data_IF_487746151151
#
_entry.id   IF_487746151151
#
_cell.length_a   1.000
_cell.length_b   1.000
_cell.length_c   1.000
_cell.angle_alpha   90.00
_cell.angle_beta   90.00
_cell.angle_gamma   90.00
#
_symmetry.space_group_name_H-M   'P 1'
#
loop_
_entity.id
_entity.type
_entity.pdbx_description
1 polymer ?
#
# COMPACT_ATOMS: atom_id res chain seq x y z
N UNK A 1 31.69 16.21 3.47
CA UNK A 1 31.06 15.04 4.48
C UNK A 1 30.69 14.51 4.02
N UNK A 2 30.53 13.35 3.28
CA UNK A 2 29.36 12.25 2.46
C UNK A 2 28.72 11.75 3.43
N UNK A 3 27.37 12.26 4.27
CA UNK A 3 26.65 11.37 5.07
C UNK A 3 26.58 10.11 4.68
N UNK A 4 27.31 9.02 5.20
CA UNK A 4 27.08 7.48 4.25
C UNK A 4 25.84 7.54 4.41
N UNK A 5 25.62 6.61 3.38
CA UNK A 5 23.83 6.41 3.04
C UNK A 5 23.56 5.84 4.03
N UNK A 6 22.75 6.17 4.86
CA UNK A 6 22.24 5.88 6.05
C UNK A 6 20.67 5.33 5.43
N UNK A 7 20.10 4.69 4.13
CA UNK A 7 19.34 3.99 3.03
C UNK A 7 20.26 3.13 2.55
N UNK A 8 19.26 1.43 2.62
CA UNK A 8 19.57 0.83 1.56
C UNK A 8 18.74 0.46 0.59
N UNK A 9 19.98 1.07 -1.09
CA UNK A 9 19.12 1.34 -2.01
C UNK A 9 18.97 0.49 -2.53
N UNK A 10 18.04 0.41 -3.73
CA UNK A 10 17.67 -0.45 -5.04
C UNK A 10 17.51 -0.06 -6.24
N UNK A 11 18.50 0.21 -6.44
CA UNK A 11 18.73 0.73 -7.90
C UNK A 11 18.23 -0.08 -9.16
N UNK A 12 18.65 -1.34 -8.93
CA UNK A 12 18.10 -2.05 -10.57
C UNK A 12 16.80 -2.10 -10.13
N UNK A 13 16.26 -2.31 -9.21
CA UNK A 13 14.75 -2.86 -8.93
C UNK A 13 13.63 -0.96 -9.25
N UNK A 14 14.56 -0.40 -8.92
CA UNK A 14 14.04 1.16 -9.72
C UNK A 14 13.95 1.35 -11.01
N UNK A 15 15.28 1.00 -11.94
CA UNK A 15 15.16 1.14 -13.07
C UNK A 15 14.38 0.13 -13.60
N UNK A 16 13.95 -0.87 -13.26
CA UNK A 16 12.67 -2.33 -13.84
C UNK A 16 11.84 -1.69 -13.65
N UNK A 17 11.36 -1.22 -12.33
CA UNK A 17 10.03 -0.77 -12.31
C UNK A 17 10.08 0.78 -13.29
N UNK A 18 10.72 1.22 -13.31
CA UNK A 18 10.49 3.08 -14.13
C UNK A 18 9.88 2.59 -15.66
N UNK A 19 10.97 1.67 -16.37
CA UNK A 19 10.88 1.50 -17.58
C UNK A 19 9.66 0.58 -17.71
N UNK A 20 9.38 -0.49 -16.88
CA UNK A 20 7.88 -0.91 -16.69
C UNK A 20 6.79 0.04 -16.98
N UNK A 21 6.92 1.31 -16.38
CA UNK A 21 5.71 2.13 -16.35
C UNK A 21 5.83 3.06 -17.45
N UNK A 22 6.76 3.83 -17.32
CA UNK A 22 6.95 4.86 -18.87
C UNK A 22 7.04 4.46 -19.78
N UNK A 23 7.25 3.00 -20.38
CA UNK A 23 7.13 2.14 -21.49
C UNK A 23 5.70 1.79 -22.07
N UNK A 24 4.72 1.91 -22.47
CA UNK A 24 3.65 1.28 -22.75
C UNK A 24 4.00 0.59 -23.94
N UNK A 25 3.89 -0.75 -24.16
CA UNK A 25 3.98 -1.85 -25.59
C UNK A 25 2.41 -1.94 -26.05
N UNK A 26 2.37 -2.01 -26.97
CA UNK A 26 1.39 -2.51 -27.76
C UNK A 26 0.64 -3.67 -26.86
N UNK A 27 -1.00 -3.50 -26.40
CA UNK A 27 -1.74 -4.24 -25.69
C UNK A 27 -1.07 -4.02 -24.01
N UNK A 28 -0.42 -3.53 -23.42
CA UNK A 28 0.17 -3.32 -22.51
C UNK A 28 -0.93 -2.39 -21.41
N UNK A 29 -1.36 -2.72 -20.22
CA UNK A 29 -2.33 -2.57 -19.64
C UNK A 29 -1.92 -1.67 -18.01
N UNK A 30 -0.76 -1.15 -18.26
CA UNK A 30 0.28 -0.57 -17.49
C UNK A 30 -0.56 1.18 -17.85
N UNK A 31 -1.11 1.10 -19.08
CA UNK A 31 -1.70 2.52 -19.44
C UNK A 31 -2.89 2.48 -18.45
N UNK A 32 -3.50 1.73 -17.91
CA UNK A 32 -4.31 1.51 -16.83
C UNK A 32 -3.74 1.85 -15.00
N UNK A 33 -2.57 2.34 -14.91
CA UNK A 33 -1.67 1.75 -13.57
C UNK A 33 -0.86 0.94 -13.60
N UNK A 34 -0.31 0.93 -12.31
CA UNK A 34 0.62 -0.17 -12.13
C UNK A 34 0.49 -0.52 -10.04
N UNK A 35 0.15 -1.49 -9.58
CA UNK A 35 -0.77 -1.72 -7.90
C UNK A 35 1.33 -2.70 -7.57
N UNK A 36 1.46 -1.64 -6.47
CA UNK A 36 2.68 -2.47 -5.92
C UNK A 36 2.50 -3.19 -4.07
N UNK A 37 1.94 -4.13 -4.44
CA UNK A 37 1.56 -5.27 -2.83
C UNK A 37 2.56 -5.32 -2.12
N UNK A 38 2.78 -5.01 -0.75
CA UNK A 38 3.70 -5.03 0.07
C UNK A 38 3.35 -5.49 1.18
N UNK A 39 3.37 -6.64 2.54
CA UNK A 39 3.06 -6.04 3.86
C UNK A 39 3.91 -4.62 4.66
N UNK A 40 3.05 -4.17 5.79
CA UNK A 40 3.29 -2.71 6.40
C UNK A 40 4.96 -3.28 6.75
N UNK A 41 5.45 -2.07 6.93
CA UNK A 41 6.80 -2.11 7.51
C UNK A 41 8.33 -3.36 6.91
N UNK A 42 8.07 -3.29 5.38
CA UNK A 42 8.49 -4.14 4.69
C UNK A 42 9.97 -3.02 4.04
N UNK A 43 9.94 -2.01 4.26
CA UNK A 43 10.63 -0.98 3.32
C UNK A 43 10.20 -0.09 2.08
N UNK A 44 9.18 -0.69 1.66
CA UNK A 44 8.09 -0.12 0.49
C UNK A 44 8.08 1.62 0.34
N UNK A 45 7.77 2.11 1.53
CA UNK A 45 7.81 3.78 1.02
C UNK A 45 9.08 4.22 1.31
N UNK A 46 10.18 3.78 1.65
CA UNK A 46 11.05 4.30 1.52
C UNK A 46 12.21 3.57 0.13
N UNK A 47 11.45 2.75 -0.30
CA UNK A 47 11.87 2.74 -1.49
C UNK A 47 11.33 3.26 -2.76
N UNK A 48 10.03 3.75 -2.56
CA UNK A 48 9.31 4.65 -2.75
C UNK A 48 9.86 6.45 -2.91
N UNK A 49 10.33 6.53 -1.94
CA UNK A 49 10.62 8.09 -1.94
C UNK A 49 12.37 7.97 -2.15
N UNK A 50 13.27 7.29 -1.85
CA UNK A 50 15.09 7.33 -1.89
C UNK A 50 14.75 6.23 -3.18
N UNK A 51 14.38 5.75 -3.90
CA UNK A 51 15.05 5.01 -5.49
C UNK A 51 13.66 5.65 -6.24
N UNK A 52 12.35 5.33 -5.85
CA UNK A 52 11.67 4.98 -7.25
C UNK A 52 11.35 6.03 -7.97
N UNK A 53 10.81 7.33 -7.03
CA UNK A 53 10.68 8.41 -7.64
C UNK A 53 11.77 9.24 -7.85
N UNK A 54 13.21 9.23 -7.65
CA UNK A 54 14.49 9.85 -8.01
C UNK A 54 14.38 9.50 -9.30
N UNK A 55 14.68 7.50 -9.82
CA UNK A 55 15.14 7.32 -10.84
C UNK A 55 13.29 7.50 -11.93
N UNK A 56 12.41 7.93 -11.40
CA UNK A 56 11.55 8.50 -12.53
C UNK A 56 12.21 9.90 -13.05
N UNK A 57 12.31 10.86 -12.03
CA UNK A 57 12.96 12.00 -12.35
C UNK A 57 14.11 12.07 -13.13
N UNK A 58 14.72 10.98 -13.00
CA UNK A 58 15.89 10.80 -13.73
C UNK A 58 15.89 10.27 -15.19
N UNK A 59 14.87 9.75 -15.37
CA UNK A 59 14.24 9.37 -16.95
C UNK A 59 13.16 10.48 -17.24
N UNK A 60 13.25 11.96 -16.26
CA UNK A 60 12.69 13.14 -17.60
C UNK A 60 11.22 12.70 -17.10
N UNK A 61 10.55 12.20 -16.06
CA UNK A 61 8.93 12.30 -15.56
C UNK A 61 9.13 13.24 -14.82
N UNK A 62 7.58 14.06 -14.69
CA UNK A 62 7.52 14.96 -13.84
C UNK A 62 6.59 13.99 -12.62
N UNK A 63 7.17 13.87 -11.09
CA UNK A 63 6.58 12.62 -9.93
C UNK A 63 5.64 13.37 -8.78
N UNK A 64 4.22 13.38 -8.73
CA UNK A 64 3.49 13.62 -7.42
C UNK A 64 3.07 12.63 -6.97
N UNK A 65 3.59 12.90 -5.59
CA UNK A 65 4.05 11.29 -4.97
C UNK A 65 2.28 12.15 -3.27
N UNK A 66 1.91 11.07 -2.96
CA UNK A 66 0.97 11.21 -1.77
C UNK A 66 0.64 9.91 -1.06
N UNK A 67 0.39 10.10 0.23
CA UNK A 67 0.49 8.96 0.87
C UNK A 67 -0.62 9.53 1.75
N UNK A 68 -1.63 8.17 1.26
CA UNK A 68 -3.58 8.03 1.94
C UNK A 68 -3.10 8.00 3.33
N UNK A 69 -1.93 7.25 3.77
CA UNK A 69 -2.11 7.13 5.85
C UNK A 69 -1.20 7.74 6.51
N UNK A 70 -0.23 8.43 5.73
CA UNK A 70 0.12 9.98 6.51
C UNK A 70 -0.55 10.50 7.36
N UNK A 71 -1.70 10.91 7.42
CA UNK A 71 -2.72 11.71 8.35
C UNK A 71 -4.10 10.55 7.80
N UNK A 72 -3.96 9.68 9.37
CA UNK A 72 -5.06 8.97 8.72
C UNK A 72 -6.65 9.71 9.29
N UNK A 73 -7.04 10.78 9.92
CA UNK A 73 -8.28 11.63 10.08
C UNK A 73 -8.27 12.99 8.64
N UNK A 74 -6.90 12.63 7.87
CA UNK A 74 -7.58 13.29 6.33
C UNK A 74 -8.33 12.47 5.60
N UNK A 75 -9.53 13.14 4.93
CA UNK A 75 -10.11 12.89 3.81
C UNK A 75 -9.32 12.22 2.64
N UNK A 76 -9.10 11.14 2.39
CA UNK A 76 -8.24 10.46 1.31
C UNK A 76 -8.38 11.26 -0.23
N UNK A 77 -9.72 11.14 -0.51
CA UNK A 77 -10.06 12.23 -2.04
C UNK A 77 -9.25 13.57 -2.20
N UNK A 78 -9.09 14.32 -1.01
CA UNK A 78 -8.44 15.62 -0.96
C UNK A 78 -6.95 15.38 -0.22
N UNK A 79 -6.53 14.60 0.12
CA UNK A 79 -5.42 14.26 -0.01
C UNK A 79 -4.71 14.05 -1.04
N UNK A 80 -5.33 13.64 -2.09
CA UNK A 80 -4.85 13.41 -3.11
C UNK A 80 -5.07 14.66 -4.39
N UNK A 81 -5.71 15.54 -4.15
CA UNK A 81 -6.36 16.45 -4.63
C UNK A 81 -5.22 17.67 -4.50
N UNK A 82 -4.83 17.61 -2.87
CA UNK A 82 -3.99 18.74 -2.24
C UNK A 82 -2.32 18.13 -3.20
N UNK A 83 -2.08 16.85 -3.16
CA UNK A 83 -0.98 16.83 -3.82
C UNK A 83 -0.54 17.50 -4.80
N UNK A 84 -2.15 16.88 -5.50
CA UNK A 84 -1.74 17.30 -7.30
C UNK A 84 -1.80 19.13 -7.52
N UNK A 85 -2.38 19.86 -6.52
CA UNK A 85 -2.92 21.45 -5.94
C UNK A 85 -0.99 22.10 -5.67
N UNK A 86 -0.61 21.19 -4.69
CA UNK A 86 0.61 21.39 -4.30
C UNK A 86 2.10 21.28 -5.62
N UNK A 87 1.44 20.45 -6.53
CA UNK A 87 2.74 20.46 -8.27
C UNK A 87 1.92 21.21 -8.88
N UNK A 88 0.23 22.07 -8.84
CA UNK A 88 0.31 22.91 -9.67
C UNK A 88 0.72 23.94 -9.30
N UNK A 89 0.50 24.41 -7.76
CA UNK A 89 1.25 25.75 -7.18
C UNK A 89 2.99 26.08 -7.29
N UNK A 90 3.54 24.77 -7.64
CA UNK A 90 5.16 25.04 -7.90
C UNK A 90 5.45 25.35 -9.01
N UNK A 91 4.58 25.95 -9.99
CA UNK A 91 5.00 26.11 -11.36
C UNK A 91 3.74 26.93 -11.98
N UNK A 92 4.98 28.35 -12.19
CA UNK A 92 4.77 29.83 -12.52
C UNK A 92 3.19 29.67 -13.63
N UNK A 93 3.82 29.01 -14.44
CA UNK A 93 3.31 28.68 -15.65
C UNK A 93 1.84 27.97 -15.53
N UNK A 94 1.38 27.07 -15.22
CA UNK A 94 0.27 26.00 -14.66
C UNK A 94 -0.71 27.43 -14.15
N UNK A 95 -0.93 28.60 -13.41
CA UNK A 95 -1.93 29.05 -12.99
C UNK A 95 -2.83 29.92 -14.04
N UNK A 96 -1.83 30.89 -15.59
CA UNK A 96 -2.31 31.60 -16.81
C UNK A 96 -3.11 30.05 -17.51
N UNK A 97 -2.39 29.03 -17.41
CA UNK A 97 -3.08 27.98 -18.50
C UNK A 97 -4.74 27.54 -17.54
N UNK A 98 -4.62 27.27 -16.65
CA UNK A 98 -5.74 27.34 -15.58
C UNK A 98 -6.96 28.19 -16.13
N UNK A 99 -6.52 29.23 -15.76
CA UNK A 99 -7.20 30.29 -16.17
C UNK A 99 -7.76 30.78 -17.52
N UNK A 100 -7.06 30.07 -18.40
CA UNK A 100 -7.46 30.57 -19.48
C UNK A 100 -8.56 29.07 -19.97
N UNK A 101 -8.36 28.15 -19.59
CA UNK A 101 -8.85 27.08 -19.49
C UNK A 101 -10.87 27.18 -19.18
N UNK A 102 -11.14 27.30 -17.60
CA UNK A 102 -11.98 28.14 -17.27
C UNK A 102 -12.79 29.21 -18.00
N UNK A 103 -12.10 29.76 -18.80
CA UNK A 103 -12.91 31.05 -19.51
C UNK A 103 -12.38 32.08 -18.61
N UNK A 104 -12.00 31.89 -17.46
CA UNK A 104 -11.79 33.75 -16.28
C UNK A 104 -11.13 34.48 -16.89
N UNK A 105 -10.37 34.11 -17.76
CA UNK A 105 -9.16 34.90 -19.02
C UNK A 105 -9.76 36.68 -19.70
N UNK A 106 -11.12 36.31 -19.64
CA UNK A 106 -12.43 37.18 -20.72
C UNK A 106 -12.46 38.42 -19.66
N UNK A 107 -12.40 38.70 -18.36
CA UNK A 107 -12.21 39.87 -17.63
C UNK A 107 -11.33 40.48 -17.09
N UNK A 108 -10.70 41.03 -18.36
CA UNK A 108 -9.32 42.02 -17.79
C UNK A 108 -9.18 43.05 -19.00
N UNK A 109 -10.39 43.45 -18.75
CA UNK A 109 -10.68 45.12 -18.90
C UNK A 109 -10.36 45.89 -17.16
N UNK A 110 -9.16 46.55 -17.72
CA UNK A 110 -8.63 47.52 -16.54
C UNK A 110 -7.56 46.90 -15.93
N UNK A 111 -6.70 46.45 -16.38
CA UNK A 111 -5.06 46.40 -15.81
C UNK A 111 -4.98 45.70 -14.54
N UNK A 112 -5.82 44.87 -14.09
CA UNK A 112 -5.80 44.06 -12.51
C UNK A 112 -5.04 42.80 -12.81
N UNK A 113 -4.04 42.12 -12.22
CA UNK A 113 -4.08 40.39 -12.17
C UNK A 113 -5.24 39.87 -11.97
N UNK A 114 -5.99 38.63 -12.62
CA UNK A 114 -6.67 38.23 -12.01
C UNK A 114 -5.74 37.22 -11.13
N UNK A 115 -5.98 36.80 -10.13
CA UNK A 115 -5.72 35.96 -8.99
C UNK A 115 -6.43 34.53 -9.26
N UNK A 116 -5.89 33.33 -9.45
CA UNK A 116 -6.49 32.66 -10.36
C UNK A 116 -6.24 31.60 -8.19
N UNK A 117 -7.67 31.31 -7.83
CA UNK A 117 -7.66 30.34 -6.56
C UNK A 117 -7.44 29.10 -6.75
N UNK A 118 -6.48 28.15 -6.80
CA UNK A 118 -5.70 26.66 -6.93
C UNK A 118 -6.60 26.09 -5.85
N UNK A 119 -7.53 26.59 -4.83
CA UNK A 119 -8.59 26.28 -4.13
C UNK A 119 -9.42 25.69 -4.47
N UNK A 120 -9.84 26.03 -5.55
CA UNK A 120 -11.15 25.21 -6.72
C UNK A 120 -11.02 24.26 -6.48
N UNK A 121 -9.66 24.05 -7.23
CA UNK A 121 -9.25 22.21 -8.01
C UNK A 121 -9.35 21.29 -7.25
N UNK A 122 -11.06 20.90 -7.88
CA UNK A 122 -11.26 19.70 -7.12
C UNK A 122 -12.43 19.51 -6.14
N UNK A 123 -12.77 20.76 -5.77
CA UNK A 123 -13.57 21.17 -4.60
C UNK A 123 -15.02 21.65 -5.00
N UNK A 124 -15.55 21.34 -6.76
CA UNK A 124 -16.66 22.17 -7.46
C UNK A 124 -17.03 22.04 -8.52
N UNK A 125 -17.49 22.84 -9.29
CA UNK A 125 -18.01 23.00 -10.21
C UNK A 125 -17.38 23.92 -11.34
N UNK A 126 -16.09 24.35 -10.53
CA UNK A 126 -15.49 25.48 -11.12
C UNK A 126 -14.01 25.02 -11.87
N UNK A 127 -13.27 23.65 -11.22
CA UNK A 127 -12.20 22.93 -12.05
C UNK A 127 -12.35 22.32 -11.89
N UNK A 128 -12.24 20.76 -12.28
CA UNK A 128 -12.00 19.46 -12.66
C UNK A 128 -10.56 19.32 -12.28
N UNK A 129 -10.32 18.10 -11.82
CA UNK A 129 -9.01 17.33 -11.53
C UNK A 129 -8.62 16.83 -13.00
N UNK A 130 -9.57 16.49 -13.81
CA UNK A 130 -8.92 16.53 -15.21
C UNK A 130 -8.28 17.77 -16.17
N UNK A 131 -8.83 18.92 -15.56
CA UNK A 131 -8.34 20.36 -16.15
C UNK A 131 -6.94 20.57 -15.73
N UNK A 132 -6.93 20.29 -14.55
CA UNK A 132 -5.85 20.60 -13.41
C UNK A 132 -4.48 19.81 -13.95
N UNK A 133 -4.66 18.69 -14.00
CA UNK A 133 -3.28 17.42 -14.63
C UNK A 133 -3.12 17.90 -16.06
N UNK A 134 -4.16 18.39 -17.15
CA UNK A 134 -4.33 18.65 -18.20
C UNK A 134 -3.04 19.69 -18.80
N UNK A 135 -3.47 20.82 -17.35
CA UNK A 135 -2.83 21.96 -17.66
C UNK A 135 -0.74 21.91 -17.19
N UNK A 136 -0.97 21.07 -15.76
CA UNK A 136 0.34 20.86 -15.65
C UNK A 136 1.14 19.52 -16.82
N UNK A 137 0.80 18.95 -17.88
CA UNK A 137 0.72 18.07 -18.46
C UNK A 137 1.22 18.93 -19.07
N UNK A 138 0.59 19.77 -19.52
CA UNK A 138 0.83 21.01 -21.13
C UNK A 138 2.04 22.13 -20.80
N UNK A 139 2.48 22.27 -19.71
CA UNK A 139 2.83 23.05 -18.96
C UNK A 139 4.45 22.17 -18.79
N UNK A 140 4.47 21.61 -18.29
CA UNK A 140 5.72 20.44 -17.86
C UNK A 140 6.13 19.93 -19.09
N UNK A 141 5.76 19.48 -20.14
CA UNK A 141 5.63 18.94 -21.45
C UNK A 141 6.40 17.51 -21.05
N UNK A 142 5.90 16.87 -20.03
CA UNK A 142 6.54 15.63 -19.55
C UNK A 142 5.44 14.94 -19.13
N UNK A 143 5.89 13.16 -19.15
CA UNK A 143 5.01 12.04 -18.63
C UNK A 143 4.56 12.42 -16.75
N UNK A 144 3.53 12.83 -16.32
CA UNK A 144 3.32 12.65 -14.83
C UNK A 144 3.44 11.57 -14.81
N UNK A 145 3.85 11.32 -13.21
CA UNK A 145 4.05 9.91 -12.62
C UNK A 145 3.00 9.71 -11.23
N UNK A 146 1.65 10.11 -11.26
CA UNK A 146 1.07 10.49 -10.06
C UNK A 146 1.31 8.67 -8.75
N UNK A 147 2.10 8.83 -7.86
CA UNK A 147 2.67 7.71 -6.94
C UNK A 147 1.77 7.92 -5.97
N UNK A 148 0.58 7.41 -5.68
CA UNK A 148 -0.82 6.85 -4.67
C UNK A 148 -0.26 5.71 -3.68
N UNK A 149 0.70 6.33 -2.39
CA UNK A 149 1.06 5.02 -1.41
C UNK A 149 0.00 5.20 -0.28
N UNK A 150 -0.49 3.76 -0.11
CA UNK A 150 -1.44 2.89 0.85
C UNK A 150 -2.65 3.36 0.13
N UNK A 151 -2.97 2.90 -1.38
CA UNK A 151 -4.00 3.73 -2.43
C UNK A 151 -5.44 3.02 -2.16
N UNK A 152 -5.88 1.98 -1.39
CA UNK A 152 -6.65 1.05 -1.00
C UNK A 152 -7.17 1.98 0.51
N UNK A 153 -6.66 2.63 1.03
CA UNK A 153 -7.74 3.86 2.09
C UNK A 153 -8.46 4.70 1.32
N UNK A 154 -7.94 4.97 -0.27
CA UNK A 154 -8.95 5.70 -0.55
C UNK A 154 -10.58 5.21 -0.93
N UNK A 155 -10.69 3.52 -0.72
CA UNK A 155 -12.00 2.55 -0.60
C UNK A 155 -12.69 3.47 0.50
N UNK A 156 -12.15 3.73 1.74
CA UNK A 156 -12.83 4.16 2.93
C UNK A 156 -13.97 5.16 2.94
N UNK A 157 -13.66 6.04 1.94
CA UNK A 157 -14.99 7.03 1.89
C UNK A 157 -15.39 7.12 0.37
N UNK A 158 -16.28 8.29 0.46
CA UNK A 158 -17.05 8.47 -1.31
C UNK A 158 -16.62 8.85 -2.28
N UNK A 159 -15.47 10.14 -1.18
CA UNK A 159 -15.25 11.07 -1.65
C UNK A 159 -13.72 10.71 -2.50
N UNK A 160 -13.46 9.33 -2.19
CA UNK A 160 -11.51 8.68 -2.12
C UNK A 160 -12.10 8.18 -3.67
N UNK A 161 -13.18 7.29 -3.69
CA UNK A 161 -13.33 6.68 -4.94
C UNK A 161 -14.18 7.53 -5.55
N UNK A 162 -14.71 8.75 -5.82
CA UNK A 162 -14.87 9.97 -6.60
C UNK A 162 -13.67 10.26 -7.04
N UNK A 163 -12.44 10.60 -6.39
CA UNK A 163 -11.20 10.97 -6.85
C UNK A 163 -10.73 10.06 -7.64
N UNK A 164 -10.83 8.87 -7.04
CA UNK A 164 -10.20 7.66 -8.17
C UNK A 164 -10.85 7.66 -9.96
N UNK A 165 -11.93 7.66 -9.78
CA UNK A 165 -12.76 7.88 -10.86
C UNK A 165 -12.18 9.07 -12.18
N UNK A 166 -12.42 10.28 -11.04
CA UNK A 166 -11.80 11.43 -11.95
C UNK A 166 -10.13 11.14 -12.71
N UNK A 167 -8.87 10.46 -11.52
CA UNK A 167 -8.08 10.01 -11.90
C UNK A 167 -8.04 9.47 -13.23
N UNK A 168 -9.43 8.34 -13.25
CA UNK A 168 -9.44 7.84 -14.58
C UNK A 168 -9.82 8.77 -15.77
N UNK A 169 -10.51 9.22 -15.56
CA UNK A 169 -10.89 10.31 -16.46
C UNK A 169 -9.72 11.07 -17.34
N UNK A 170 -8.88 11.83 -15.90
CA UNK A 170 -7.82 12.44 -16.58
C UNK A 170 -6.64 11.11 -17.20
N UNK A 171 -6.19 10.47 -16.75
CA UNK A 171 -5.69 9.92 -17.05
C UNK A 171 -6.27 8.97 -18.93
N UNK A 172 -7.25 8.31 -18.78
CA UNK A 172 -7.65 8.25 -20.55
C UNK A 172 -7.12 10.06 -21.22
N UNK A 173 -7.36 11.24 -20.72
CA UNK A 173 -7.76 11.94 -21.54
C UNK A 173 -5.77 12.37 -21.93
N UNK A 174 -5.35 12.51 -20.74
CA UNK A 174 -3.84 12.65 -20.69
C UNK A 174 -2.84 11.63 -21.81
N UNK A 175 -3.13 10.38 -21.68
CA UNK A 175 -2.85 9.35 -22.30
C UNK A 175 -3.33 9.34 -23.87
N UNK A 176 -4.36 10.48 -24.46
CA UNK A 176 -4.56 10.66 -25.48
C UNK A 176 -2.97 11.51 -26.45
N UNK A 177 -2.89 11.33 -27.61
CA UNK A 177 -1.84 12.16 -28.78
C UNK A 177 -2.03 13.56 -28.38
N UNK A 178 -2.90 14.17 -27.80
CA UNK A 178 -2.61 16.00 -27.51
C UNK A 178 -1.95 16.12 -26.02
N UNK A 179 -1.57 15.04 -25.42
CA UNK A 179 -1.16 15.57 -24.09
C UNK A 179 0.40 14.71 -23.79
N UNK A 180 0.93 14.90 -23.15
CA UNK A 180 2.25 14.00 -22.39
C UNK A 180 2.46 12.80 -21.99
N UNK A 181 1.12 12.17 -20.98
CA UNK A 181 0.51 11.07 -20.72
C UNK A 181 0.66 11.33 -19.07
N UNK A 182 0.28 10.61 -18.31
CA UNK A 182 -0.40 10.40 -16.90
C UNK A 182 0.13 8.52 -16.70
N UNK A 183 0.92 8.16 -16.31
CA UNK A 183 1.07 7.07 -15.35
C UNK A 183 0.43 7.26 -14.28
N UNK A 184 -0.06 6.07 -13.54
CA UNK A 184 -0.68 6.13 -11.76
C UNK A 184 0.03 4.55 -11.55
N UNK A 185 1.25 4.81 -10.13
CA UNK A 185 1.81 4.20 -9.53
C UNK A 185 1.17 3.52 -8.03
N UNK A 186 -0.12 2.95 -7.85
CA UNK A 186 -0.54 2.56 -6.76
C UNK A 186 0.38 1.65 -5.17
N UNK A 187 0.23 1.94 -4.35
CA UNK A 187 1.33 1.05 -3.65
C UNK A 187 -0.09 0.77 -2.68
N UNK A 188 0.30 -0.57 -1.51
CA UNK A 188 -0.82 -0.59 -0.76
C UNK A 188 -0.45 -2.14 0.10
N UNK A 189 -0.63 -2.02 1.41
CA UNK A 189 0.05 -2.30 2.61
C UNK A 189 -0.83 -3.81 2.16
N UNK A 190 -2.02 -4.05 1.93
CA UNK A 190 -2.90 -5.09 1.90
C UNK A 190 -3.21 -5.54 0.74
N UNK A 191 -2.64 -6.37 0.22
CA UNK A 191 -3.13 -6.94 -1.54
C UNK A 191 -4.74 -6.97 -2.27
N UNK A 192 -5.31 -7.72 -1.01
CA UNK A 192 -6.33 -7.79 -1.54
C UNK A 192 -7.87 -6.89 -1.23
N UNK A 193 -7.68 -5.71 -0.72
CA UNK A 193 -8.14 -4.70 -0.13
C UNK A 193 -7.62 -4.10 -1.83
N UNK A 194 -6.45 -3.84 -2.02
CA UNK A 194 -5.78 -3.08 -3.41
C UNK A 194 -6.08 -3.66 -4.60
N UNK A 195 -6.51 -4.91 -4.47
CA UNK A 195 -6.78 -5.59 -5.67
C UNK A 195 -8.08 -5.08 -6.28
N UNK A 196 -9.06 -4.57 -5.12
CA UNK A 196 -10.28 -4.11 -5.03
C UNK A 196 -10.74 -2.75 -6.24
N UNK A 197 -9.27 -1.95 -5.92
CA UNK A 197 -9.29 -0.96 -7.03
C UNK A 197 -9.66 -1.33 -8.54
N UNK A 198 -8.99 -2.60 -9.17
CA UNK A 198 -8.84 -3.30 -10.36
C UNK A 198 -9.80 -4.28 -10.41
N UNK A 199 -10.27 -5.00 -9.97
CA UNK A 199 -11.01 -6.32 -9.91
C UNK A 199 -12.33 -6.27 -10.97
N UNK A 200 -12.66 -5.35 -10.92
CA UNK A 200 -14.33 -5.30 -11.73
C UNK A 200 -14.42 -4.14 -12.86
N UNK A 201 -14.99 -3.95 -14.05
CA UNK A 201 -15.18 -3.02 -14.84
C UNK A 201 -16.13 -1.68 -14.05
N UNK A 202 -16.15 -1.76 -12.85
CA UNK A 202 -17.07 -0.42 -12.51
C UNK A 202 -15.84 -0.04 -11.25
N UNK A 203 -14.44 -0.21 -11.62
CA UNK A 203 -13.14 -0.10 -10.50
C UNK A 203 -12.26 1.21 -11.54
N UNK A 204 -11.87 2.34 -11.12
CA UNK A 204 -11.34 3.44 -12.00
C UNK A 204 -9.74 2.68 -12.46
N UNK A 205 -9.09 1.45 -11.88
CA UNK A 205 -7.79 0.84 -12.64
C UNK A 205 -8.14 -0.48 -13.04
N UNK A 206 -9.41 -0.94 -13.48
CA UNK A 206 -9.83 -2.17 -14.40
C UNK A 206 -8.61 -2.62 -15.12
N UNK A 207 -8.19 -4.22 -14.85
CA UNK A 207 -7.22 -4.51 -15.58
C UNK A 207 -5.80 -4.03 -15.49
N UNK A 208 -5.78 -3.36 -14.45
CA UNK A 208 -3.79 -2.34 -14.02
C UNK A 208 -3.16 -3.59 -13.84
N UNK A 209 -1.82 -3.99 -13.93
CA UNK A 209 -1.28 -4.71 -13.44
C UNK A 209 -0.89 -4.59 -11.94
N UNK A 210 -0.85 -6.41 -11.36
CA UNK A 210 -0.45 -5.69 -10.05
C UNK A 210 0.80 -7.22 -9.15
N UNK A 211 2.12 -6.34 -8.80
CA UNK A 211 2.97 -7.48 -8.45
C UNK A 211 2.93 -7.11 -7.22
N UNK A 212 3.78 -8.09 -6.62
CA UNK A 212 4.40 -8.30 -5.18
C UNK A 212 5.33 -7.46 -5.17
N UNK A 213 5.78 -6.62 -4.02
CA UNK A 213 6.92 -5.37 -4.31
C UNK A 213 7.40 -6.94 -4.08
N UNK A 214 8.83 -6.76 -4.00
CA UNK A 214 9.77 -7.94 -3.54
C UNK A 214 10.00 -7.08 -2.37
N UNK A 215 10.35 -7.83 -0.91
CA UNK A 215 11.17 -7.69 0.33
C UNK A 215 12.29 -7.15 -0.08
N UNK A 216 12.92 -6.61 0.89
CA UNK A 216 14.56 -6.76 1.30
C UNK A 216 15.44 -7.75 0.74
N UNK A 217 16.03 -7.99 -0.19
CA UNK A 217 16.79 -9.00 -0.47
C UNK A 217 17.94 -9.33 0.88
N UNK A 218 18.86 -10.75 0.41
CA UNK A 218 20.06 -10.65 1.04
C UNK A 218 20.95 -9.71 1.35
N UNK A 219 21.19 -9.05 0.56
CA UNK A 219 22.42 -8.21 0.60
C UNK A 219 21.82 -7.06 1.50
N UNK A 220 20.59 -6.82 1.82
CA UNK A 220 20.40 -6.13 2.92
C UNK A 220 20.67 -6.23 3.98
N UNK A 221 20.92 -7.69 4.45
CA UNK A 221 21.62 -8.55 5.60
C UNK A 221 22.82 -7.82 5.63
N UNK A 222 23.47 -8.32 4.41
CA UNK A 222 24.97 -7.66 4.30
C UNK A 222 25.80 -5.96 4.71
N UNK A 223 24.88 -5.31 4.35
CA UNK A 223 24.66 -3.92 4.39
C UNK A 223 24.62 -3.64 5.65
N UNK A 224 23.25 -4.17 6.60
CA UNK A 224 22.97 -3.96 7.72
C UNK A 224 24.17 -4.14 8.41
N UNK A 225 24.82 -5.45 8.24
CA UNK A 225 25.54 -6.09 9.28
C UNK A 225 27.00 -4.97 9.26
N UNK A 226 27.64 -4.17 8.25
CA UNK A 226 28.34 -3.50 7.68
C UNK A 226 28.18 -1.85 8.25
N UNK A 227 26.73 -1.96 8.16
CA UNK A 227 26.64 -0.25 8.44
C UNK A 227 26.10 -0.44 10.26
N UNK A 228 25.75 -1.15 10.89
CA UNK A 228 25.58 -1.25 12.19
C UNK A 228 26.47 -0.63 13.44
N UNK A 229 26.34 -0.14 14.41
CA UNK A 229 27.25 0.14 14.75
C UNK A 229 26.90 -0.20 16.34
N UNK A 230 27.66 -1.56 16.35
CA UNK A 230 27.28 -2.47 17.33
C UNK A 230 29.15 -2.82 18.42
N UNK A 231 28.93 -2.76 19.51
CA UNK A 231 30.13 -3.43 20.32
C UNK A 231 30.68 -4.70 19.71
N UNK A 232 30.21 -5.92 18.99
CA UNK A 232 30.42 -6.79 18.24
C UNK A 232 29.67 -6.89 16.73
N UNK A 233 30.82 -7.67 15.87
CA UNK A 233 30.24 -7.90 14.75
C UNK A 233 29.10 -8.99 14.39
N UNK A 234 28.04 -8.52 13.65
CA UNK A 234 26.85 -9.50 13.04
C UNK A 234 27.41 -10.23 11.80
N UNK A 235 26.75 -11.82 12.16
CA UNK A 235 26.98 -12.60 10.62
C UNK A 235 25.73 -11.89 9.63
N UNK A 236 26.16 -11.85 8.43
CA UNK A 236 25.29 -11.60 7.82
C UNK A 236 24.08 -12.77 7.32
N UNK A 237 24.42 -14.09 7.55
CA UNK A 237 23.91 -15.10 7.16
C UNK A 237 23.22 -16.00 8.45
N UNK A 238 23.46 -15.48 9.36
CA UNK A 238 21.99 -15.52 10.57
C UNK A 238 21.06 -14.26 10.70
N UNK A 239 22.13 -12.98 10.08
CA UNK A 239 21.00 -12.14 10.37
C UNK A 239 19.82 -12.06 9.15
N UNK A 240 20.29 -12.99 8.19
CA UNK A 240 19.32 -13.18 6.81
C UNK A 240 18.38 -14.03 7.46
N UNK A 241 18.70 -15.30 7.89
CA UNK A 241 17.76 -15.76 9.13
C UNK A 241 16.71 -15.19 9.97
N UNK A 242 17.14 -14.50 10.75
CA UNK A 242 16.77 -13.82 11.87
C UNK A 242 15.58 -12.56 11.01
N UNK A 243 15.99 -12.37 9.95
CA UNK A 243 15.35 -11.02 9.03
C UNK A 243 13.78 -11.94 8.51
N UNK A 244 13.91 -12.72 8.20
CA UNK A 244 13.06 -14.27 7.52
C UNK A 244 12.08 -14.38 8.67
N UNK A 245 12.97 -14.37 9.85
CA UNK A 245 11.55 -15.11 11.10
C UNK A 245 10.67 -13.80 11.78
N UNK A 246 11.38 -12.46 11.14
CA UNK A 246 10.89 -11.43 11.69
C UNK A 246 10.15 -10.54 10.72
N UNK A 247 9.93 -11.55 9.30
CA UNK A 247 8.80 -11.05 8.38
C UNK A 247 9.38 -10.13 7.83
N UNK A 248 10.92 -9.91 7.34
CA UNK A 248 11.50 -9.07 6.52
C UNK A 248 11.18 -7.39 7.15
N UNK A 249 11.06 -7.46 8.13
CA UNK A 249 10.48 -5.99 8.93
C UNK A 249 11.82 -5.19 9.41
N UNK A 250 12.47 -4.25 8.86
CA UNK A 250 13.96 -3.86 9.19
C UNK A 250 14.01 -2.67 10.18
N UNK A 251 13.12 -2.61 10.90
CA UNK A 251 13.08 -1.60 12.62
C UNK A 251 12.99 -2.70 13.60
N UNK A 252 12.56 -3.94 13.28
CA UNK A 252 12.99 -4.82 14.34
C UNK A 252 14.43 -5.15 14.42
N UNK A 253 15.19 -5.13 13.22
CA UNK A 253 16.68 -5.35 13.26
C UNK A 253 17.19 -3.85 14.17
N UNK A 254 16.84 -2.95 13.57
CA UNK A 254 17.54 -1.63 13.61
C UNK A 254 17.20 -1.57 15.20
N UNK A 255 15.48 -1.64 16.26
CA UNK A 255 15.43 -1.76 17.05
C UNK A 255 16.13 -2.57 18.25
N UNK A 256 16.13 -4.13 17.56
CA UNK A 256 17.26 -4.95 18.56
C UNK A 256 18.93 -4.37 18.71
N UNK A 257 19.24 -3.71 17.78
CA UNK A 257 20.54 -2.67 17.44
C UNK A 257 20.75 -2.14 18.26
N UNK A 258 19.47 -0.88 18.27
CA UNK A 258 19.56 0.30 19.18
C UNK A 258 19.56 -0.25 20.55
N UNK A 259 19.20 -1.04 21.15
CA UNK A 259 18.84 -1.64 22.73
C UNK A 259 20.78 -2.19 22.99
N UNK A 260 21.46 -2.67 22.02
CA UNK A 260 22.65 -3.43 22.46
C UNK A 260 23.71 -2.34 22.13
N UNK A 261 23.49 -1.08 21.64
CA UNK A 261 24.48 -0.48 20.86
C UNK A 261 25.27 0.38 22.20
N UNK A 262 24.73 0.88 23.23
CA UNK A 262 25.44 0.68 24.48
C UNK A 262 25.72 -0.11 25.29
N UNK A 263 25.97 -1.23 25.31
CA UNK A 263 26.71 -2.54 25.67
C UNK A 263 27.94 -2.63 25.57
N UNK A 264 29.01 -1.45 26.31
CA UNK A 264 30.07 -1.63 25.43
C UNK A 264 31.22 -3.00 25.62
N UNK A 265 30.91 -3.55 27.21
CA UNK A 265 31.44 -4.37 27.93
C UNK A 265 30.98 -5.92 27.22
N UNK A 266 30.08 -6.13 26.63
CA UNK A 266 29.56 -7.62 26.37
C UNK A 266 30.31 -8.07 25.08
N UNK A 267 30.44 -9.30 25.59
CA UNK A 267 31.32 -10.13 24.84
C UNK A 267 30.79 -10.75 23.82
N UNK A 268 31.39 -10.63 22.03
CA UNK A 268 31.31 -11.00 21.18
C UNK A 268 29.82 -11.93 21.11
N UNK A 269 30.28 -13.35 21.49
CA UNK A 269 29.39 -13.78 20.83
C UNK A 269 27.92 -14.00 21.84
N UNK A 270 27.66 -13.76 22.98
CA UNK A 270 26.89 -12.99 23.95
C UNK A 270 25.81 -12.01 23.24
N UNK A 271 26.57 -10.82 22.67
CA UNK A 271 26.30 -9.56 22.07
C UNK A 271 24.84 -10.88 20.90
N UNK A 272 25.89 -11.49 20.03
CA UNK A 272 25.38 -12.06 18.70
C UNK A 272 24.14 -12.67 19.19
N UNK A 273 24.18 -13.80 20.57
CA UNK A 273 22.84 -14.26 20.93
C UNK A 273 21.87 -12.90 21.54
N UNK A 274 21.73 -12.23 22.48
CA UNK A 274 21.37 -11.06 22.68
C UNK A 274 20.15 -10.62 21.65
N UNK A 275 21.08 -10.06 20.28
CA UNK A 275 20.63 -9.43 19.57
C UNK A 275 19.94 -10.49 18.41
N UNK A 276 19.95 -11.75 18.88
CA UNK A 276 18.91 -12.72 18.12
C UNK A 276 17.81 -13.16 18.99
N UNK A 277 17.67 -12.78 20.51
CA UNK A 277 16.80 -13.31 21.43
C UNK A 277 15.66 -11.64 20.94
N UNK A 278 16.49 -10.41 21.54
CA UNK A 278 15.82 -9.14 21.12
C UNK A 278 14.77 -8.82 20.14
N UNK A 279 15.76 -9.73 19.04
CA UNK A 279 14.81 -9.57 17.44
C UNK A 279 13.80 -10.59 16.91
N UNK A 280 13.67 -11.33 17.90
CA UNK A 280 12.49 -12.62 18.12
C UNK A 280 11.20 -12.35 19.00
N UNK A 281 11.89 -11.38 20.40
CA UNK A 281 10.88 -10.99 21.05
C UNK A 281 10.41 -9.70 20.62
N UNK A 282 10.90 -8.91 19.89
CA UNK A 282 10.12 -7.67 19.07
C UNK A 282 9.08 -8.25 18.77
N UNK A 283 9.45 -9.38 17.43
CA UNK A 283 8.65 -9.95 16.20
C UNK A 283 7.54 -10.42 17.60
N UNK A 284 7.83 -11.28 18.31
CA UNK A 284 6.13 -12.07 18.91
C UNK A 284 5.37 -10.43 19.58
N UNK A 285 6.07 -9.64 20.42
CA UNK A 285 5.15 -8.10 20.91
C UNK A 285 4.85 -7.74 19.71
N UNK A 286 5.17 -7.12 18.32
CA UNK A 286 4.66 -6.65 17.68
C UNK A 286 3.05 -7.26 17.27
N UNK A 287 3.82 -8.82 17.05
CA UNK A 287 2.23 -9.62 16.61
C UNK A 287 0.91 -9.93 17.91
N UNK A 288 1.28 -9.88 19.17
CA UNK A 288 0.86 -9.80 20.50
C UNK A 288 -0.54 -9.50 20.49
N UNK A 289 -0.48 -8.17 19.98
CA UNK A 289 -2.28 -7.70 19.37
C UNK A 289 -3.21 -8.24 18.84
N UNK A 290 -2.58 -8.69 17.73
CA UNK A 290 -3.20 -9.58 16.45
C UNK A 290 -3.37 -10.82 17.12
N UNK A 291 -2.77 -11.77 17.91
CA UNK A 291 -3.12 -13.20 18.34
C UNK A 291 -3.75 -12.74 19.45
N UNK A 292 -3.68 -12.21 20.24
CA UNK A 292 -5.05 -12.10 21.59
C UNK A 292 -5.94 -11.90 20.71
N UNK A 293 -6.70 -10.72 19.84
CA UNK A 293 -7.77 -10.64 19.02
C UNK A 293 -8.03 -12.18 18.76
N UNK A 294 -7.25 -12.64 17.87
CA UNK A 294 -7.80 -14.19 17.32
C UNK A 294 -7.90 -15.00 17.81
N UNK A 295 -7.67 -15.54 19.27
CA UNK A 295 -7.35 -16.43 20.12
C UNK A 295 -8.83 -15.39 20.96
N UNK A 296 -9.18 -14.85 21.08
CA UNK A 296 -10.15 -14.29 21.71
C UNK A 296 -11.94 -14.74 20.74
N UNK A 297 -11.47 -15.16 19.54
CA UNK A 297 -12.68 -15.70 18.80
C UNK A 297 -13.77 -16.87 19.01
N UNK A 298 -14.76 -16.61 19.08
CA UNK A 298 -15.48 -17.84 18.95
C UNK A 298 -15.02 -18.79 17.90
N UNK A 299 -15.42 -20.09 18.32
CA UNK A 299 -15.25 -21.31 17.40
C UNK A 299 -15.56 -21.02 15.80
N UNK A 300 -16.87 -20.82 15.57
CA UNK A 300 -17.20 -20.25 14.37
C UNK A 300 -16.46 -18.73 13.84
N UNK A 301 -16.56 -17.78 14.81
CA UNK A 301 -15.15 -16.83 13.89
C UNK A 301 -14.17 -17.29 13.83
N UNK A 302 -13.51 -17.98 14.59
CA UNK A 302 -12.00 -18.84 14.02
C UNK A 302 -12.03 -19.35 12.71
N UNK A 303 -13.38 -20.51 12.15
CA UNK A 303 -13.55 -20.80 11.18
C UNK A 303 -13.77 -20.08 10.11
N UNK A 304 -14.66 -18.97 10.03
CA UNK A 304 -14.95 -18.32 9.06
C UNK A 304 -13.79 -16.71 8.98
N UNK A 305 -12.80 -16.92 9.61
CA UNK A 305 -11.22 -16.43 9.47
C UNK A 305 -10.50 -16.78 9.08
N UNK A 306 -10.69 -18.30 8.95
CA UNK A 306 -9.40 -19.46 8.53
C UNK A 306 -9.93 -19.65 7.25
N UNK A 307 -11.16 -19.84 7.13
CA UNK A 307 -11.72 -20.00 5.57
C UNK A 307 -11.28 -18.71 4.58
N UNK A 308 -11.58 -17.51 5.07
CA UNK A 308 -11.83 -16.66 4.76
C UNK A 308 -9.90 -16.16 4.22
N UNK A 309 -9.33 -16.50 4.95
CA UNK A 309 -7.58 -16.09 4.79
C UNK A 309 -7.10 -17.18 3.90
N UNK A 310 -7.68 -18.65 3.86
CA UNK A 310 -7.64 -19.70 2.76
C UNK A 310 -7.99 -19.31 1.59
N UNK A 311 -8.90 -18.44 1.44
CA UNK A 311 -9.86 -18.55 0.07
C UNK A 311 -9.18 -16.90 -0.49
N UNK A 312 -8.98 -15.85 -0.16
CA UNK A 312 -8.49 -14.73 -0.40
C UNK A 312 -9.35 -13.85 -1.09
N UNK A 313 -9.24 -13.74 -2.84
CA UNK A 313 -9.75 -13.30 -3.71
C UNK A 313 -11.09 -14.19 -4.20
N UNK A 314 -11.28 -15.45 -3.56
CA UNK A 314 -12.09 -16.17 -4.27
C UNK A 314 -13.05 -16.28 -2.60
N UNK A 315 -13.03 -15.53 -2.10
CA UNK A 315 -13.58 -15.95 -0.74
C UNK A 315 -15.40 -15.27 -1.05
N UNK A 316 -16.41 -15.95 -1.30
CA UNK A 316 -17.33 -15.83 -1.33
C UNK A 316 -18.31 -16.11 0.10
N UNK A 317 -19.11 -15.43 1.04
CA UNK A 317 -19.27 -15.90 2.40
C UNK A 317 -20.72 -16.82 2.43
N UNK A 318 -21.12 -16.74 1.25
CA UNK A 318 -22.92 -17.36 1.43
C UNK A 318 -22.84 -18.74 0.37
N UNK A 319 -21.54 -19.16 -0.54
CA UNK A 319 -21.51 -19.80 -1.45
C UNK A 319 -21.43 -21.30 -0.51
N UNK A 320 -22.33 -22.25 -1.46
CA UNK A 320 -22.25 -23.84 -0.42
C UNK A 320 -20.93 -24.43 -0.39
N UNK A 321 -20.26 -23.89 -1.26
CA UNK A 321 -18.57 -24.77 -1.21
C UNK A 321 -18.11 -23.57 -0.25
N UNK A 322 -18.10 -22.59 0.62
CA UNK A 322 -17.71 -21.83 1.31
C UNK A 322 -18.09 -22.30 2.76
N UNK A 323 -19.70 -22.62 2.86
CA UNK A 323 -20.03 -22.97 3.91
C UNK A 323 -19.65 -24.35 4.15
N UNK A 324 -19.36 -25.35 3.08
CA UNK A 324 -19.13 -26.37 3.73
C UNK A 324 -17.62 -26.56 4.30
N UNK A 325 -16.76 -25.69 3.75
CA UNK A 325 -15.56 -25.19 4.11
C UNK A 325 -15.37 -24.61 5.17
N UNK A 326 -16.71 -24.00 5.90
CA UNK A 326 -16.57 -23.06 7.59
C UNK A 326 -16.77 -25.28 8.54
N UNK A 327 -17.53 -25.76 7.98
CA UNK A 327 -18.11 -26.83 8.71
C UNK A 327 -16.93 -27.92 8.89
N UNK A 328 -15.85 -28.16 7.62
CA UNK A 328 -14.32 -28.39 7.66
C UNK A 328 -13.56 -27.45 8.69
N UNK A 329 -13.25 -26.64 8.84
CA UNK A 329 -12.63 -25.37 9.57
C UNK A 329 -13.03 -26.06 10.76
N UNK A 330 -14.17 -26.16 11.21
CA UNK A 330 -14.93 -26.74 13.09
C UNK A 330 -14.26 -27.68 13.50
N UNK A 331 -14.58 -29.01 12.43
CA UNK A 331 -14.41 -30.12 12.61
C UNK A 331 -13.01 -30.34 12.77
N UNK A 332 -11.83 -29.57 12.15
CA UNK A 332 -10.45 -29.35 11.95
C UNK A 332 -10.01 -29.42 13.21
N UNK A 333 -10.96 -28.28 14.16
CA UNK A 333 -10.69 -27.61 15.47
C UNK A 333 -11.03 -28.34 16.73
N UNK A 334 -11.64 -29.69 16.50
CA UNK A 334 -12.21 -30.46 17.40
C UNK A 334 -12.81 -30.23 18.17
N UNK A 335 -14.26 -29.20 17.54
CA UNK A 335 -15.17 -29.09 18.12
C UNK A 335 -16.61 -29.94 17.46
N UNK A 336 -17.28 -30.18 18.44
CA UNK A 336 -18.14 -31.18 18.17
C UNK A 336 -19.26 -29.96 16.73
N UNK A 337 -19.62 -30.86 15.41
CA UNK A 337 -19.95 -29.79 14.63
C UNK A 337 -22.01 -29.72 14.75
N UNK A 338 -22.44 -30.86 16.03
CA UNK A 338 -23.88 -30.40 16.43
C UNK A 338 -24.22 -29.36 17.19
N UNK A 339 -23.11 -28.84 17.84
CA UNK A 339 -23.07 -27.12 18.38
C UNK A 339 -23.33 -26.11 18.01
N UNK A 340 -22.94 -25.80 17.04
CA UNK A 340 -22.42 -25.11 15.82
C UNK A 340 -23.39 -25.08 14.67
N UNK A 341 -24.45 -23.81 15.17
CA UNK A 341 -25.31 -23.82 14.01
C UNK A 341 -24.28 -22.42 12.76
N UNK A 342 -23.79 -23.15 11.52
CA UNK A 342 -23.68 -22.98 10.17
C UNK A 342 -24.48 -22.72 9.17
N UNK A 343 -25.34 -21.52 9.15
CA UNK A 343 -26.48 -21.18 8.93
C UNK A 343 -26.15 -19.38 8.59
N UNK A 344 -26.51 -18.88 7.23
CA UNK A 344 -26.49 -17.57 6.69
C UNK A 344 -26.65 -16.61 7.69
N UNK A 345 -27.87 -16.71 8.88
CA UNK A 345 -27.89 -15.65 9.77
C UNK A 345 -27.04 -15.53 10.69
N UNK A 346 -25.88 -16.85 11.36
CA UNK A 346 -25.21 -17.25 12.12
C UNK A 346 -23.75 -16.25 11.59
N UNK A 347 -23.97 -16.77 10.32
CA UNK A 347 -22.47 -15.96 9.01
C UNK A 347 -22.49 -14.68 9.22
N UNK A 348 -23.76 -14.27 9.03
CA UNK A 348 -23.78 -12.45 8.85
C UNK A 348 -23.44 -11.86 10.29
N UNK A 349 -24.42 -12.66 11.19
CA UNK A 349 -23.26 -12.13 12.59
C UNK A 349 -21.67 -12.62 12.90
N UNK A 350 -21.26 -13.12 12.57
CA UNK A 350 -20.04 -13.41 12.72
C UNK A 350 -19.26 -12.28 12.22
N UNK A 351 -19.70 -12.35 10.54
CA UNK A 351 -18.86 -11.05 10.11
C UNK A 351 -18.95 -10.04 10.50
N UNK A 352 -20.12 -9.28 10.99
CA UNK A 352 -20.28 -8.09 11.89
C UNK A 352 -19.25 -8.29 12.79
N UNK A 353 -19.22 -9.47 13.89
CA UNK A 353 -18.61 -9.02 14.80
C UNK A 353 -16.96 -9.34 14.95
N UNK A 354 -16.60 -9.87 13.35
CA UNK A 354 -14.95 -10.16 13.08
C UNK A 354 -14.59 -8.47 12.52
N UNK A 355 -15.68 -7.58 11.98
CA UNK A 355 -15.78 -6.24 11.36
C UNK A 355 -15.29 -5.38 12.81
N UNK A 356 -16.07 -6.01 13.56
CA UNK A 356 -16.08 -4.93 14.75
C UNK A 356 -14.66 -5.31 16.15
N UNK A 357 -13.92 -6.31 15.49
CA UNK A 357 -13.27 -6.94 16.01
C UNK A 357 -11.89 -6.53 15.18
N UNK A 358 -11.75 -5.19 14.35
CA UNK A 358 -11.11 -5.11 12.90
C UNK A 358 -10.20 -6.30 12.35
N UNK A 359 -10.60 -7.29 12.37
CA UNK A 359 -9.86 -8.25 11.81
C UNK A 359 -10.29 -8.47 10.11
N UNK A 360 -11.51 -8.14 9.88
CA UNK A 360 -12.01 -7.94 8.62
C UNK A 360 -12.52 -7.06 8.12
N UNK A 361 -12.42 -6.70 6.75
CA UNK A 361 -13.01 -5.16 6.69
C UNK A 361 -14.17 -5.60 5.08
N UNK A 362 -15.44 -5.15 5.21
CA UNK A 362 -16.08 -4.95 3.95
C UNK A 362 -16.34 -3.90 3.11
N UNK A 363 -15.92 -4.56 2.02
CA UNK A 363 -15.33 -2.83 1.05
C UNK A 363 -16.94 -2.80 0.35
N UNK A 364 -17.87 -3.79 0.24
CA UNK A 364 -18.91 -4.31 -0.40
C UNK A 364 -20.01 -4.83 -0.15
N UNK A 365 -21.36 -4.57 -0.43
CA UNK A 365 -22.10 -5.87 -0.11
C UNK A 365 -21.81 -7.51 -0.86
N UNK A 366 -21.08 -7.91 0.41
CA UNK A 366 -21.06 -9.62 0.04
C UNK A 366 -19.11 -9.88 -0.36
N UNK A 367 -18.18 -8.62 -0.33
CA UNK A 367 -17.23 -8.45 -0.82
C UNK A 367 -16.53 -8.16 0.81
N UNK A 368 -15.39 -9.28 1.09
CA UNK A 368 -14.84 -9.10 1.99
C UNK A 368 -13.50 -9.31 2.02
N UNK A 369 -12.52 -9.02 2.75
CA UNK A 369 -10.98 -8.76 3.46
C UNK A 369 -10.54 -9.35 4.42
N UNK A 370 -9.40 -9.77 5.21
CA UNK A 370 -9.08 -9.48 6.00
C UNK A 370 -7.98 -8.48 6.20
N UNK A 371 -8.11 -7.54 7.27
CA UNK A 371 -7.91 -6.46 7.81
C UNK A 371 -6.40 -6.00 7.39
N UNK A 372 -5.86 -7.02 8.02
CA UNK A 372 -4.59 -7.01 8.16
C UNK A 372 -3.87 -7.76 7.49
N UNK A 373 -2.50 -7.95 6.73
CA UNK A 373 -1.81 -9.67 5.77
C UNK A 373 -1.27 -9.85 7.21
N UNK A 374 -0.38 -9.27 8.47
CA UNK A 374 -0.21 -10.25 9.30
C UNK A 374 -1.34 -11.32 10.02
N UNK A 375 -2.38 -10.89 10.17
CA UNK A 375 -3.63 -12.02 10.11
C UNK A 375 -3.19 -12.84 9.31
N UNK A 376 -3.13 -13.37 8.05
CA UNK A 376 -3.21 -14.31 7.45
C UNK A 376 -1.85 -15.01 7.95
N UNK A 377 -0.59 -14.08 7.85
CA UNK A 377 0.55 -14.39 7.95
C UNK A 377 0.83 -15.82 9.49
N UNK A 378 0.15 -14.87 10.45
CA UNK A 378 -0.11 -15.87 11.40
C UNK A 378 -0.82 -17.27 12.03
N UNK A 379 -1.64 -17.38 10.97
CA UNK A 379 -2.85 -18.55 10.90
C UNK A 379 -2.03 -19.13 10.32
N UNK A 380 -1.50 -19.00 8.66
CA UNK A 380 -0.41 -19.98 8.20
C UNK A 380 0.58 -20.36 9.09
N UNK A 381 1.42 -19.81 9.83
CA UNK A 381 2.17 -20.15 10.45
C UNK A 381 2.21 -20.86 11.60
N UNK A 382 0.80 -20.56 12.14
CA UNK A 382 0.32 -21.93 13.16
C UNK A 382 -0.57 -22.68 12.51
N UNK A 383 0.03 -23.11 10.94
CA UNK A 383 -0.70 -24.21 10.59
C UNK A 383 -2.19 -24.07 10.19
N UNK A 384 -2.52 -23.50 10.89
CA UNK A 384 -4.23 -23.10 10.82
C UNK A 384 -4.99 -23.45 9.63
N UNK A 385 -4.31 -23.09 8.32
CA UNK A 385 -5.40 -23.12 7.29
C UNK A 385 -5.04 -24.37 6.31
N UNK A 386 -4.50 -25.00 7.20
CA UNK A 386 -3.93 -26.19 6.19
C UNK A 386 -5.39 -27.09 5.90
N UNK A 387 -5.77 -27.67 4.84
CA UNK A 387 -6.89 -28.19 4.56
C UNK A 387 -8.09 -27.57 4.13
N UNK A 388 -7.97 -26.00 3.94
CA UNK A 388 -9.07 -25.29 3.83
C UNK A 388 -8.52 -24.61 2.52
N UNK A 389 -7.94 -24.86 1.78
CA UNK A 389 -7.70 -24.09 0.17
C UNK A 389 -8.80 -24.44 -0.90
#
# INVERSE_FOLDING_TARGET
MNQAEEVFHRPDLAHKLVAQVLRIGPGSAVSSGVFLAAPRRTGKSTFVCEDLRPAFEAEGAFVVYVDLWANPTAEPGSAIVSAIRKALAAQDGVITRLAKSTGMSKIAIGGGVLQFDLEKVGLGKDVSLTDALVALSDEMKQIIVLVIDEAQHALTTDQGIAALFALKAARDELNSSKHHGLRVVCTGSNRDKLAMLRSSKDQAFYCAPMMNFPTLPKDFAAWFCAKVALPFTLDADCVWQLFGEAGYRPELLNAAADQLRFEFDIDAEEGKKRFAQEVRQLTEEMNQVQRKAIRSLTPIQHAVLRVMAAMKQDYAPFEAGTVQRYRKAVELAGIPSDDIKVDVPGIQAVLLALQDKKLIWRAARGVYAIEEQSVIDLLAADGLLNGLA
#
